data_IF_581654873588
#
_entry.id   IF_581654873588
#
_cell.length_a   1.000
_cell.length_b   1.000
_cell.length_c   1.000
_cell.angle_alpha   90.00
_cell.angle_beta   90.00
_cell.angle_gamma   90.00
#
_symmetry.space_group_name_H-M   'P 1'
#
loop_
_entity.id
_entity.type
_entity.pdbx_description
1 polymer ?
#
# COMPACT_ATOMS: atom_id res chain seq x y z
N UNK A 1 -11.95 6.88 -21.18
CA UNK A 1 -10.55 7.17 -21.28
C UNK A 1 -10.19 7.37 -22.21
N UNK A 2 -9.86 9.01 -21.51
CA UNK A 2 -9.16 9.76 -22.24
C UNK A 2 -7.79 10.05 -22.29
N UNK A 3 -7.50 10.08 -21.09
CA UNK A 3 -5.84 9.36 -20.82
C UNK A 3 -5.28 8.39 -21.90
N UNK A 4 -5.40 7.26 -21.90
CA UNK A 4 -5.18 5.98 -22.49
C UNK A 4 -4.86 6.41 -23.72
N UNK A 5 -6.05 7.13 -24.38
CA UNK A 5 -6.36 6.92 -25.96
C UNK A 5 -5.47 8.48 -26.17
N UNK A 6 -4.61 9.76 -24.93
CA UNK A 6 -3.83 10.86 -25.56
C UNK A 6 -2.31 10.13 -25.04
N UNK A 7 -2.29 9.36 -24.08
CA UNK A 7 -0.83 8.90 -23.59
C UNK A 7 -0.44 7.30 -24.01
N UNK A 8 -1.33 6.63 -24.60
CA UNK A 8 -1.04 5.16 -24.66
C UNK A 8 -1.69 3.76 -23.86
N UNK A 9 -1.08 3.05 -23.69
CA UNK A 9 -1.10 2.16 -22.82
C UNK A 9 -0.38 2.07 -21.47
N UNK A 10 -0.97 2.55 -20.21
CA UNK A 10 0.31 1.95 -19.00
C UNK A 10 1.19 1.03 -19.34
N UNK A 11 2.45 1.30 -18.68
CA UNK A 11 3.59 0.38 -18.82
C UNK A 11 3.34 -0.50 -17.44
N UNK A 12 3.08 0.16 -16.11
CA UNK A 12 3.39 -0.67 -14.90
C UNK A 12 1.68 -0.20 -14.18
N UNK A 13 1.32 -1.10 -13.39
CA UNK A 13 -0.28 -1.07 -13.10
C UNK A 13 0.63 -1.33 -11.25
N UNK A 14 0.45 -0.62 -10.65
CA UNK A 14 0.33 -0.70 -8.97
C UNK A 14 -0.91 -0.42 -8.21
N UNK A 15 -1.22 -1.48 -7.05
CA UNK A 15 -2.32 -1.56 -6.58
C UNK A 15 -1.93 -2.10 -5.20
N UNK A 16 -1.71 -0.79 -4.06
CA UNK A 16 -1.81 -1.03 -3.01
C UNK A 16 -2.81 -0.55 -1.48
N UNK A 17 -2.81 -1.66 -0.67
CA UNK A 17 -3.81 -1.57 0.51
C UNK A 17 -3.83 0.04 0.74
N UNK A 18 -4.80 0.84 0.88
CA UNK A 18 -4.69 2.06 2.07
C UNK A 18 -5.86 2.06 2.83
N UNK A 19 -6.01 2.32 3.95
CA UNK A 19 -6.92 2.35 4.98
C UNK A 19 -7.23 4.06 4.95
N UNK A 20 -8.00 4.05 4.71
CA UNK A 20 -8.88 5.86 4.36
C UNK A 20 -8.95 6.36 5.86
N UNK A 21 -9.32 5.38 7.46
CA UNK A 21 -9.37 5.74 8.23
C UNK A 21 -8.60 5.89 9.24
N UNK A 22 -6.72 5.50 8.77
CA UNK A 22 -4.95 5.37 8.91
C UNK A 22 -5.86 7.29 9.99
N UNK A 23 -4.98 7.41 11.33
CA UNK A 23 -4.88 8.71 11.48
C UNK A 23 -4.29 10.08 10.77
N UNK A 24 -3.14 9.64 10.07
CA UNK A 24 -2.38 10.50 9.62
C UNK A 24 -3.21 11.47 7.92
N UNK A 25 -3.86 9.84 7.15
CA UNK A 25 -5.02 10.55 6.57
C UNK A 25 -6.02 11.06 7.54
N UNK A 26 -6.37 10.80 8.29
CA UNK A 26 -7.92 11.53 9.25
C UNK A 26 -7.39 13.24 9.21
N UNK A 27 -6.34 13.02 9.74
CA UNK A 27 -5.73 14.43 10.53
C UNK A 27 -5.21 15.20 9.37
N UNK A 28 -5.17 14.99 8.04
CA UNK A 28 -4.98 15.45 7.26
C UNK A 28 -5.86 16.34 6.31
N UNK A 29 -6.82 15.53 6.90
CA UNK A 29 -8.21 16.19 6.29
C UNK A 29 -9.08 17.13 6.73
N UNK A 30 -9.50 18.14 5.80
CA UNK A 30 -10.38 19.40 6.26
C UNK A 30 -11.26 19.31 6.54
N UNK A 31 -12.16 19.77 7.52
CA UNK A 31 -13.46 19.59 7.65
C UNK A 31 -14.60 18.37 7.52
N UNK A 32 -15.21 18.99 6.36
CA UNK A 32 -16.27 17.53 5.81
C UNK A 32 -15.77 16.82 4.53
N UNK A 33 -14.26 17.04 4.18
CA UNK A 33 -13.31 16.35 3.00
C UNK A 33 -13.35 14.57 3.77
N UNK A 34 -13.27 13.96 2.68
CA UNK A 34 -13.37 12.08 3.02
C UNK A 34 -11.88 12.06 2.36
N UNK A 35 -11.23 11.04 2.48
CA UNK A 35 -9.67 10.62 1.69
C UNK A 35 -9.86 10.93 0.04
N UNK A 36 -11.60 10.54 -0.26
CA UNK A 36 -11.59 10.68 -1.95
C UNK A 36 -11.11 11.90 -2.47
N UNK A 37 -11.55 13.32 -1.47
CA UNK A 37 -11.47 14.24 -1.80
C UNK A 37 -9.66 14.72 -1.87
N UNK A 38 -8.83 14.55 -1.15
CA UNK A 38 -7.40 14.40 -0.67
C UNK A 38 -7.11 13.28 -1.42
N UNK A 39 -6.54 12.81 -2.70
CA UNK A 39 -6.03 11.79 -2.88
C UNK A 39 -4.38 11.40 -2.70
N UNK A 40 -3.57 12.69 -2.69
CA UNK A 40 -2.51 12.95 -2.49
C UNK A 40 -2.14 12.93 -1.38
N UNK A 41 -2.71 12.49 -0.17
CA UNK A 41 -2.56 12.03 1.09
C UNK A 41 -2.25 10.79 1.45
N UNK A 42 -3.01 9.75 0.81
CA UNK A 42 -2.50 8.46 0.31
C UNK A 42 -1.39 8.08 -0.42
N UNK A 43 -1.15 9.32 -1.08
CA UNK A 43 0.08 8.69 -2.64
C UNK A 43 0.67 10.08 -2.65
N UNK A 44 2.35 10.05 -1.47
CA UNK A 44 3.12 11.26 -2.05
C UNK A 44 3.73 10.73 -3.55
N UNK A 45 3.62 11.74 -4.62
CA UNK A 45 4.54 11.08 -5.68
C UNK A 45 4.60 11.94 -6.48
N UNK A 46 6.39 12.32 -7.07
CA UNK A 46 6.96 12.96 -7.64
C UNK A 46 6.77 13.30 -9.16
N UNK A 47 6.07 11.84 -9.63
CA UNK A 47 6.40 12.04 -11.18
C UNK A 47 4.76 11.37 -11.44
N UNK A 48 3.52 11.89 -12.31
CA UNK A 48 2.46 11.30 -13.16
C UNK A 48 1.17 10.23 -12.39
N UNK A 49 0.72 10.27 -13.44
CA UNK A 49 -0.88 10.43 -13.41
C UNK A 49 -1.79 9.38 -12.77
N UNK A 50 -1.95 10.00 -11.51
CA UNK A 50 -2.61 8.91 -10.18
C UNK A 50 -4.55 8.41 -10.70
N UNK A 51 -5.00 7.47 -10.53
CA UNK A 51 -6.44 7.53 -10.86
C UNK A 51 -6.59 6.64 -9.77
N UNK A 52 -6.94 7.61 -8.49
CA UNK A 52 -7.67 6.37 -7.17
C UNK A 52 -9.23 6.26 -7.00
N UNK A 53 -9.28 4.61 -7.17
CA UNK A 53 -10.68 4.24 -7.49
C UNK A 53 -11.02 3.40 -5.95
N UNK A 54 -11.19 3.82 -5.18
CA UNK A 54 -12.21 3.75 -4.16
C UNK A 54 -13.39 3.02 -4.38
N UNK A 55 -13.11 1.36 -4.50
CA UNK A 55 -13.86 0.54 -4.29
C UNK A 55 -14.99 0.44 -3.10
N UNK A 56 -16.27 -0.03 -3.59
CA UNK A 56 -17.01 0.00 -2.29
C UNK A 56 -17.17 -1.13 -1.46
N UNK A 57 -15.74 -2.07 -0.96
CA UNK A 57 -15.71 -2.96 -0.53
C UNK A 57 -14.68 -2.18 0.55
N UNK A 58 -14.41 -2.99 1.99
CA UNK A 58 -13.88 -2.25 3.16
C UNK A 58 -12.40 -2.63 3.04
N UNK A 59 -11.88 -2.17 2.32
CA UNK A 59 -10.34 -2.07 2.06
C UNK A 59 -10.75 -1.26 0.88
N UNK A 60 -10.17 0.24 1.05
CA UNK A 60 -9.83 1.20 0.24
C UNK A 60 -8.40 0.74 -0.98
N UNK A 61 -8.40 0.87 -1.80
CA UNK A 61 -7.07 0.65 -3.02
C UNK A 61 -7.03 1.66 -3.75
N UNK A 62 -5.63 2.80 -3.91
CA UNK A 62 -5.19 3.01 -4.54
C UNK A 62 -4.47 2.39 -5.69
N UNK A 63 -5.05 2.71 -7.09
CA UNK A 63 -4.93 2.43 -8.22
C UNK A 63 -3.50 3.89 -8.84
N UNK A 64 -2.41 3.42 -9.01
CA UNK A 64 -1.41 3.89 -9.89
C UNK A 64 -0.83 3.33 -11.08
N UNK A 65 -1.10 4.14 -12.36
CA UNK A 65 -0.95 3.64 -13.27
C UNK A 65 0.49 4.61 -13.92
N UNK A 66 1.76 3.90 -14.69
CA UNK A 66 2.52 4.61 -14.91
C UNK A 66 2.65 4.20 -16.42
N UNK A 67 2.78 5.33 -17.28
CA UNK A 67 3.40 5.91 -18.48
C UNK A 67 4.71 5.75 -18.66
N UNK A 68 5.65 5.27 -19.13
CA UNK A 68 6.94 5.57 -19.22
C UNK A 68 7.12 6.21 -20.09
N UNK A 69 8.74 6.98 -20.33
CA UNK A 69 8.95 7.33 -21.46
C UNK A 69 9.88 6.20 -22.35
N UNK A 70 9.19 6.17 -23.41
CA UNK A 70 10.00 5.28 -24.61
C UNK A 70 11.40 4.91 -24.15
N UNK A 71 12.26 5.87 -23.95
CA UNK A 71 13.93 5.81 -23.17
C UNK A 71 13.64 4.78 -22.14
N UNK A 72 13.16 5.03 -20.97
CA UNK A 72 13.10 4.39 -19.67
C UNK A 72 12.19 2.98 -19.43
N UNK A 73 11.43 2.82 -20.83
CA UNK A 73 10.53 1.72 -21.06
C UNK A 73 11.55 0.04 -20.68
N UNK A 74 10.93 -0.75 -19.42
CA UNK A 74 10.89 -1.70 -18.92
C UNK A 74 10.97 -2.71 -20.34
N UNK A 75 11.94 -3.53 -20.35
CA UNK A 75 12.14 -4.62 -21.34
C UNK A 75 12.54 -6.18 -20.84
N UNK A 76 13.31 -6.03 -19.49
CA UNK A 76 13.49 -7.06 -19.48
C UNK A 76 13.47 -7.15 -17.70
N UNK A 77 12.98 -8.28 -17.12
CA UNK A 77 13.10 -8.59 -16.13
C UNK A 77 13.91 -7.88 -15.37
N UNK A 78 14.80 -7.81 -14.91
CA UNK A 78 16.35 -7.29 -14.66
C UNK A 78 15.54 -5.87 -14.28
N UNK A 79 15.03 -5.13 -15.40
CA UNK A 79 14.58 -3.58 -15.35
C UNK A 79 13.45 -3.48 -14.25
N UNK A 80 12.57 -4.74 -13.71
CA UNK A 80 11.38 -4.57 -12.87
C UNK A 80 12.05 -4.94 -11.75
N UNK A 81 13.04 -5.53 -11.06
CA UNK A 81 14.14 -5.97 -10.08
C UNK A 81 14.67 -4.90 -9.43
N UNK A 82 15.23 -3.81 -10.77
CA UNK A 82 15.75 -2.72 -10.09
C UNK A 82 15.45 -1.37 -9.82
N UNK A 83 13.82 -1.46 -10.44
CA UNK A 83 12.91 0.05 -10.36
C UNK A 83 11.75 -0.66 -9.11
N UNK A 84 11.20 -2.10 -8.95
CA UNK A 84 10.18 -2.35 -8.19
C UNK A 84 10.90 -2.56 -6.92
N UNK A 85 10.95 -2.06 -5.53
CA UNK A 85 11.32 -2.46 -4.23
C UNK A 85 9.95 -2.34 -3.18
N UNK A 86 10.22 -2.82 -2.25
CA UNK A 86 9.49 -3.02 -1.09
C UNK A 86 10.09 -3.21 -0.32
N UNK A 87 10.51 -2.06 0.42
CA UNK A 87 11.36 -1.87 1.87
C UNK A 87 11.23 -2.04 3.15
N UNK A 88 10.97 -2.37 3.87
CA UNK A 88 10.92 -1.67 5.26
C UNK A 88 11.60 -0.91 5.55
N UNK A 89 11.11 0.19 6.25
CA UNK A 89 11.74 0.73 7.05
C UNK A 89 13.06 1.10 8.03
N UNK A 90 14.06 1.21 7.84
CA UNK A 90 14.73 0.92 9.05
C UNK A 90 14.77 1.25 10.36
N UNK A 91 14.97 0.24 11.28
CA UNK A 91 14.74 0.07 12.79
C UNK A 91 15.14 1.67 13.21
N UNK A 92 16.21 1.97 12.73
CA UNK A 92 16.84 3.10 13.40
C UNK A 92 16.83 4.39 12.81
N UNK A 93 15.89 4.39 12.30
CA UNK A 93 15.45 5.41 11.19
C UNK A 93 14.25 6.68 11.52
N UNK A 94 12.89 5.52 11.76
CA UNK A 94 11.65 5.98 11.84
C UNK A 94 10.90 4.35 12.09
N UNK A 95 11.30 4.26 14.01
CA UNK A 95 11.08 3.19 14.84
C UNK A 95 9.60 2.85 14.47
N UNK A 96 8.50 4.34 14.90
CA UNK A 96 7.15 4.67 15.30
C UNK A 96 6.72 4.25 14.05
N UNK A 97 7.25 4.56 12.75
CA UNK A 97 6.68 4.06 11.90
C UNK A 97 6.37 2.58 11.49
N UNK A 98 7.46 2.06 11.77
CA UNK A 98 8.29 0.56 12.16
C UNK A 98 7.39 -0.13 12.73
N UNK A 99 7.11 0.56 14.17
CA UNK A 99 5.97 -0.22 15.01
C UNK A 99 4.41 -0.18 14.48
N UNK A 100 4.65 0.60 13.02
CA UNK A 100 2.69 0.71 13.02
C UNK A 100 2.53 -0.62 11.70
N UNK A 101 3.56 -0.50 10.96
CA UNK A 101 3.50 -1.23 9.94
C UNK A 101 4.03 -2.80 10.39
N UNK A 102 4.71 -2.92 11.37
CA UNK A 102 4.42 -4.14 11.89
C UNK A 102 3.43 -4.86 12.77
N UNK A 103 2.75 -4.05 13.60
CA UNK A 103 1.39 -3.62 14.08
C UNK A 103 -0.19 -4.13 13.68
N UNK A 104 0.04 -3.43 12.15
CA UNK A 104 -0.82 -2.89 11.38
C UNK A 104 -0.94 -3.55 10.32
N UNK A 105 0.29 -3.96 9.38
CA UNK A 105 0.36 -4.48 7.79
C UNK A 105 0.80 -5.92 7.82
N UNK A 106 1.45 -6.44 9.15
CA UNK A 106 2.00 -7.47 8.92
C UNK A 106 1.22 -8.68 9.65
N UNK A 107 1.20 -9.96 9.15
CA UNK A 107 0.04 -10.86 9.37
C UNK A 107 0.44 -11.02 11.13
N UNK A 108 -0.84 -11.36 12.02
CA UNK A 108 -0.44 -11.46 13.52
C UNK A 108 0.56 -12.19 14.00
N UNK A 109 0.95 -13.63 13.07
CA UNK A 109 1.95 -14.41 14.07
C UNK A 109 3.14 -13.64 13.63
N UNK A 110 3.39 -12.75 12.80
CA UNK A 110 5.06 -12.21 13.04
C UNK A 110 4.96 -10.74 12.85
N UNK A 111 3.79 -10.43 14.37
CA UNK A 111 3.63 -9.37 14.68
C UNK A 111 4.80 -9.02 16.02
N UNK A 112 5.12 -7.48 16.01
CA UNK A 112 6.62 -7.62 17.38
C UNK A 112 5.21 -8.07 18.59
N UNK A 113 5.97 -8.55 18.88
CA UNK A 113 5.61 -8.80 20.83
C UNK A 113 4.50 -7.87 21.52
N UNK A 114 5.02 -6.33 21.41
CA UNK A 114 4.01 -5.69 22.11
C UNK A 114 3.14 -5.21 21.52
N UNK A 115 2.87 -5.56 19.98
CA UNK A 115 1.62 -5.56 18.95
C UNK A 115 0.82 -6.65 19.51
N UNK A 116 1.32 -7.98 20.21
CA UNK A 116 0.32 -8.70 20.42
C UNK A 116 -0.32 -9.08 21.70
N UNK A 117 0.59 -8.61 23.06
CA UNK A 117 -0.30 -8.18 24.14
C UNK A 117 -1.75 -7.44 24.34
N UNK A 118 -1.97 -6.24 23.20
CA UNK A 118 -3.85 -5.61 23.11
C UNK A 118 -4.52 -5.98 22.04
N UNK A 119 -3.48 -7.01 21.16
CA UNK A 119 -4.64 -6.86 20.14
C UNK A 119 -5.28 -8.34 20.28
N UNK A 120 -6.81 -8.10 19.56
CA UNK A 120 -7.59 -9.39 19.37
C UNK A 120 -7.14 -9.79 18.39
N UNK A 121 -7.35 -11.19 18.22
CA UNK A 121 -6.70 -12.25 16.94
C UNK A 121 -7.28 -12.05 15.71
N UNK A 122 -6.21 -11.55 14.77
CA UNK A 122 -6.54 -11.58 13.56
C UNK A 122 -7.66 -12.32 13.05
N UNK A 123 -9.36 -12.13 12.41
CA UNK A 123 -9.97 -12.94 11.87
C UNK A 123 -9.54 -14.43 11.38
N UNK A 124 -8.82 -14.42 10.73
CA UNK A 124 -8.01 -15.46 9.88
C UNK A 124 -7.04 -16.36 11.29
N UNK A 125 -7.34 -16.16 12.72
CA UNK A 125 -6.73 -17.03 13.38
C UNK A 125 -7.55 -17.91 13.75
N UNK A 126 -7.45 -19.48 13.55
CA UNK A 126 -8.02 -20.01 14.54
C UNK A 126 -6.80 -21.39 15.49
N UNK A 127 -7.22 -21.26 16.36
CA UNK A 127 -6.34 -22.32 17.23
C UNK A 127 -4.74 -22.17 17.58
N UNK A 128 -4.55 -20.67 17.25
CA UNK A 128 -3.11 -20.49 16.89
C UNK A 128 -2.74 -20.29 15.79
N UNK A 129 -3.46 -20.60 14.92
CA UNK A 129 -3.03 -21.00 13.39
C UNK A 129 -3.44 -20.00 12.11
N UNK A 130 -3.03 -19.71 11.30
CA UNK A 130 -3.91 -19.07 10.12
C UNK A 130 -4.24 -20.27 9.31
N UNK A 131 -5.14 -20.14 9.35
CA UNK A 131 -6.66 -20.44 8.25
C UNK A 131 -6.01 -20.52 6.84
N UNK A 132 -5.13 -19.67 6.52
CA UNK A 132 -4.54 -19.21 5.42
C UNK A 132 -3.29 -19.67 4.69
N UNK A 133 -2.80 -20.32 6.04
CA UNK A 133 -1.64 -20.86 5.93
C UNK A 133 -1.03 -20.43 5.62
N UNK A 134 -0.31 -18.95 6.36
CA UNK A 134 1.07 -17.87 6.26
C UNK A 134 1.68 -18.11 7.55
N UNK A 135 3.03 -18.33 7.54
CA UNK A 135 3.77 -18.23 6.22
C UNK A 135 3.44 -19.21 5.06
N UNK A 136 3.47 -18.50 3.65
CA UNK A 136 3.74 -19.63 2.95
C UNK A 136 5.16 -20.42 3.43
N UNK A 137 5.06 -21.70 2.67
CA UNK A 137 6.74 -22.12 2.35
C UNK A 137 7.15 -21.48 1.13
N UNK A 138 8.52 -20.80 1.53
CA UNK A 138 8.77 -20.58 0.35
C UNK A 138 9.95 -21.75 -0.61
#
# INVERSE_FOLDING_TARGET
MGIVHHFGKPDIFVTFMCNPTWPEITNSLLGRQSANDRPNLCSHVVVHINVIEFQNRSLSYVHILFIVAIADKLVIVDDYDAIISAEYLDSDFEPEALAIISCDMVHRSYRQEACLANSSPSCCIKNGNCQKHYPKSI
#
